data_IF_235662493036
#
_entry.id   IF_235662493036
#
_cell.length_a   1.000
_cell.length_b   1.000
_cell.length_c   1.000
_cell.angle_alpha   90.00
_cell.angle_beta   90.00
_cell.angle_gamma   90.00
#
_symmetry.space_group_name_H-M   'P 1'
#
loop_
_entity.id
_entity.type
_entity.pdbx_description
1 polymer ?
#
# COMPACT_ATOMS: atom_id res chain seq x y z
N UNK A 1 -27.60 1.94 -13.30
CA UNK A 1 -28.64 1.78 -13.09
C UNK A 1 -29.52 2.47 -11.95
N UNK A 2 -29.41 2.50 -10.82
CA UNK A 2 -30.57 3.37 -10.13
C UNK A 2 -30.55 4.94 -10.43
N UNK A 3 -29.48 5.46 -10.79
CA UNK A 3 -29.69 6.76 -10.87
C UNK A 3 -30.54 6.62 -11.80
N UNK A 4 -30.52 5.76 -13.34
CA UNK A 4 -31.44 6.07 -14.30
C UNK A 4 -33.13 5.22 -14.60
N UNK A 5 -33.01 4.09 -13.20
CA UNK A 5 -34.26 3.67 -12.43
C UNK A 5 -34.75 3.45 -11.29
N UNK A 6 -35.21 4.90 -10.74
CA UNK A 6 -35.35 4.95 -9.19
C UNK A 6 -35.80 3.91 -8.29
N UNK A 7 -36.90 3.61 -9.15
CA UNK A 7 -38.24 2.44 -8.65
C UNK A 7 -37.53 0.65 -8.87
N UNK A 8 -36.06 0.79 -9.00
CA UNK A 8 -35.92 -0.78 -9.21
C UNK A 8 -35.63 -1.00 -7.46
N UNK A 9 -35.10 0.06 -6.44
CA UNK A 9 -35.18 0.04 -5.13
C UNK A 9 -35.99 -0.64 -4.28
N UNK A 10 -37.49 -0.21 -5.17
CA UNK A 10 -38.53 -0.41 -4.47
C UNK A 10 -39.06 -1.93 -4.75
N UNK A 11 -38.41 -2.39 -6.20
CA UNK A 11 -38.73 -3.87 -6.67
C UNK A 11 -37.44 -4.36 -5.82
N UNK A 12 -36.80 -4.39 -5.35
CA UNK A 12 -35.64 -5.13 -4.79
C UNK A 12 -36.21 -5.33 -3.02
N UNK A 13 -36.84 -3.89 -2.67
CA UNK A 13 -37.22 -4.08 -1.25
C UNK A 13 -38.92 -5.26 -1.38
N UNK A 14 -39.96 -4.96 -2.28
CA UNK A 14 -40.48 -6.40 -2.51
C UNK A 14 -40.18 -7.68 -2.71
N UNK A 15 -39.06 -7.94 -3.48
CA UNK A 15 -38.38 -9.34 -3.12
C UNK A 15 -37.67 -9.89 -2.12
N UNK A 16 -37.45 -8.91 -1.35
CA UNK A 16 -36.66 -9.05 -0.02
C UNK A 16 -37.80 -9.63 1.06
N UNK A 17 -39.01 -9.04 0.74
CA UNK A 17 -39.95 -8.64 1.97
C UNK A 17 -40.79 -10.02 1.93
N UNK A 18 -41.26 -10.01 0.26
CA UNK A 18 -42.52 -10.90 0.28
C UNK A 18 -42.18 -12.19 -0.37
N UNK A 19 -40.87 -12.49 -1.28
CA UNK A 19 -40.65 -13.10 -2.38
C UNK A 19 -39.62 -14.25 -2.09
N UNK A 20 -39.26 -13.92 -0.95
CA UNK A 20 -38.63 -15.01 0.23
C UNK A 20 -37.33 -16.33 -0.82
N UNK A 21 -37.25 -16.49 -1.69
CA UNK A 21 -36.69 -17.39 -2.15
C UNK A 21 -35.80 -16.74 -3.58
N UNK A 22 -34.15 -16.84 -2.88
CA UNK A 22 -33.07 -16.24 -2.99
C UNK A 22 -32.02 -15.47 -2.29
N UNK A 23 -31.13 -15.09 -2.72
CA UNK A 23 -30.12 -14.02 -2.09
C UNK A 23 -30.03 -12.93 -3.30
N UNK A 24 -30.17 -11.26 -2.89
CA UNK A 24 -29.60 -10.44 -3.36
C UNK A 24 -28.16 -9.87 -2.77
N UNK A 25 -27.43 -9.84 -3.99
CA UNK A 25 -25.91 -9.68 -3.90
C UNK A 25 -26.25 -8.30 -4.78
N UNK A 26 -25.54 -6.84 -4.18
CA UNK A 26 -25.56 -5.89 -4.90
C UNK A 26 -23.78 -5.44 -5.02
N UNK A 27 -23.40 -5.10 -5.99
CA UNK A 27 -22.30 -4.77 -6.17
C UNK A 27 -21.66 -3.74 -6.83
N UNK A 28 -21.00 -2.95 -6.70
CA UNK A 28 -20.24 -1.80 -6.92
C UNK A 28 -19.56 -1.09 -6.82
N UNK A 29 -18.42 -0.44 -7.91
CA UNK A 29 -17.08 0.49 -7.44
C UNK A 29 -17.31 1.45 -6.66
N UNK A 30 -18.60 2.09 -6.49
CA UNK A 30 -18.50 3.55 -5.74
C UNK A 30 -19.37 3.14 -4.70
N UNK A 31 -18.15 3.14 -3.48
CA UNK A 31 -18.38 2.81 -1.61
C UNK A 31 -19.59 4.30 -1.65
N UNK A 32 -19.17 5.61 -1.84
CA UNK A 32 -20.50 6.28 -1.68
C UNK A 32 -21.99 6.24 -2.16
N UNK A 33 -21.95 5.64 -3.38
CA UNK A 33 -23.45 4.80 -3.87
C UNK A 33 -24.01 3.93 -2.87
N UNK A 34 -23.10 2.73 -3.20
CA UNK A 34 -23.62 1.83 -2.52
C UNK A 34 -23.68 1.75 -0.66
N UNK A 35 -23.34 2.94 0.07
CA UNK A 35 -23.36 3.09 1.08
C UNK A 35 -24.88 3.91 0.98
N UNK A 36 -25.18 4.87 0.22
CA UNK A 36 -26.52 5.82 -0.30
C UNK A 36 -27.81 4.92 -0.36
N UNK A 37 -27.18 3.45 -1.26
CA UNK A 37 -28.48 2.70 -1.11
C UNK A 37 -28.70 1.81 -0.18
N UNK A 38 -28.31 1.83 1.06
CA UNK A 38 -28.58 1.36 2.38
C UNK A 38 -28.98 2.62 3.62
N UNK A 39 -29.09 3.70 3.20
CA UNK A 39 -29.02 4.40 4.09
C UNK A 39 -30.47 4.84 4.68
N UNK A 40 -30.71 5.91 5.68
CA UNK A 40 -32.01 6.13 5.82
C UNK A 40 -32.81 6.79 5.01
N UNK A 41 -34.27 6.36 4.40
CA UNK A 41 -34.88 6.53 3.25
C UNK A 41 -35.01 5.98 2.41
N UNK A 42 -34.00 4.87 2.00
CA UNK A 42 -33.52 4.21 1.10
C UNK A 42 -34.72 2.88 1.06
N UNK A 43 -35.46 2.35 0.22
CA UNK A 43 -36.20 1.26 -0.12
C UNK A 43 -35.46 0.09 0.90
N UNK A 44 -34.31 0.14 0.63
CA UNK A 44 -33.26 -1.03 1.35
C UNK A 44 -32.89 -1.54 2.79
N UNK A 45 -32.98 0.28 3.38
CA UNK A 45 -33.19 0.67 4.58
C UNK A 45 -33.34 -0.77 5.71
N UNK A 46 -32.21 -1.12 6.74
CA UNK A 46 -32.85 -1.93 7.54
C UNK A 46 -32.76 -3.43 6.71
N UNK A 47 -32.77 -3.61 5.61
CA UNK A 47 -32.09 -4.97 5.00
C UNK A 47 -31.28 -5.82 4.55
N UNK A 48 -29.77 -4.52 4.85
CA UNK A 48 -28.80 -5.27 5.11
C UNK A 48 -28.22 -6.35 5.48
N UNK A 49 -28.08 -7.58 5.47
CA UNK A 49 -27.96 -8.81 6.44
C UNK A 49 -25.80 -8.84 6.33
N UNK A 50 -25.59 -8.76 4.98
CA UNK A 50 -23.88 -8.67 4.56
C UNK A 50 -23.45 -7.44 3.74
N UNK A 51 -22.35 -6.39 4.84
CA UNK A 51 -21.40 -5.73 4.04
C UNK A 51 -20.30 -6.22 3.83
N UNK A 52 -19.56 -6.10 2.35
CA UNK A 52 -17.89 -6.54 1.90
C UNK A 52 -17.41 -5.66 1.14
N UNK A 53 -16.35 -5.38 1.63
CA UNK A 53 -15.48 -3.94 1.16
C UNK A 53 -14.66 -5.25 0.40
N UNK A 54 -14.60 -5.04 -0.91
CA UNK A 54 -13.42 -5.83 -1.48
C UNK A 54 -11.99 -5.42 -1.41
N UNK A 55 -11.25 -5.49 -1.21
CA UNK A 55 -9.81 -4.75 -1.16
C UNK A 55 -9.12 -5.87 -2.32
N UNK A 56 -7.59 -5.11 -2.46
CA UNK A 56 -6.73 -5.60 -3.24
C UNK A 56 -6.51 -6.90 -2.16
N UNK A 57 -5.74 -7.82 -3.12
CA UNK A 57 -5.00 -8.91 -2.65
C UNK A 57 -3.93 -8.55 -1.56
N UNK A 58 -4.08 -9.00 -0.86
CA UNK A 58 -2.48 -8.79 0.67
C UNK A 58 -1.10 -9.71 -0.49
N UNK A 59 -0.11 -8.97 0.27
CA UNK A 59 1.22 -9.61 -0.74
C UNK A 59 1.01 -11.17 -0.04
N UNK A 60 0.69 -11.48 0.50
CA UNK A 60 0.59 -12.71 1.15
C UNK A 60 0.04 -13.79 -0.15
N UNK A 61 -1.05 -13.42 -0.99
CA UNK A 61 -1.81 -14.70 -1.75
C UNK A 61 -1.39 -14.42 -2.95
N UNK A 62 -0.88 -13.23 -3.28
CA UNK A 62 -0.26 -13.20 -4.37
C UNK A 62 0.47 -14.47 -5.66
N UNK A 63 1.19 -15.12 -4.35
CA UNK A 63 2.25 -16.49 -4.90
C UNK A 63 1.24 -16.97 -5.60
N UNK A 64 -0.14 -17.23 -5.51
CA UNK A 64 -0.76 -18.47 -5.82
C UNK A 64 -1.28 -18.12 -7.72
N UNK A 65 -0.71 -16.81 -8.21
CA UNK A 65 -0.80 -17.05 -9.16
C UNK A 65 0.69 -16.76 -9.92
N UNK A 66 1.87 -17.22 -9.06
CA UNK A 66 3.16 -17.19 -9.74
C UNK A 66 4.30 -18.11 -8.58
N UNK A 67 3.36 -19.25 -8.79
CA UNK A 67 3.71 -20.94 -8.13
C UNK A 67 5.44 -21.11 -8.07
N UNK A 68 5.72 -20.76 -9.26
CA UNK A 68 7.14 -20.60 -9.31
C UNK A 68 8.32 -19.47 -9.39
N UNK A 69 8.06 -18.74 -8.46
CA UNK A 69 8.48 -17.23 -8.43
C UNK A 69 9.03 -17.19 -6.60
N UNK A 70 9.98 -17.00 -6.56
CA UNK A 70 10.76 -16.92 -5.12
C UNK A 70 9.87 -15.30 -5.00
N UNK A 71 10.11 -15.42 -3.48
CA UNK A 71 9.63 -14.38 -2.51
C UNK A 71 10.15 -13.18 -3.03
N UNK A 72 11.67 -12.78 -3.77
CA UNK A 72 11.87 -12.06 -4.36
C UNK A 72 11.61 -10.85 -5.06
N UNK A 73 11.08 -12.52 -6.21
CA UNK A 73 10.21 -11.84 -7.55
C UNK A 73 8.63 -11.95 -6.97
N UNK A 74 8.02 -11.99 -6.02
CA UNK A 74 6.96 -12.00 -5.73
C UNK A 74 6.88 -10.42 -4.94
N UNK A 75 7.86 -9.75 -4.26
CA UNK A 75 8.25 -8.47 -3.81
C UNK A 75 8.14 -7.75 -5.09
N UNK A 76 8.63 -8.18 -6.55
CA UNK A 76 9.07 -6.92 -7.53
C UNK A 76 7.59 -7.26 -8.26
N UNK A 77 6.94 -8.15 -8.25
CA UNK A 77 5.56 -8.47 -9.15
C UNK A 77 4.58 -7.23 -8.04
N UNK A 78 4.44 -7.65 -6.55
CA UNK A 78 3.63 -6.71 -6.18
C UNK A 78 3.97 -5.22 -6.12
N UNK A 79 5.41 -5.00 -6.08
CA UNK A 79 6.08 -3.71 -6.25
C UNK A 79 5.23 -3.26 -7.74
N UNK A 80 5.41 -4.14 -8.73
CA UNK A 80 4.73 -3.68 -10.40
C UNK A 80 3.00 -3.46 -9.82
N UNK A 81 2.73 -4.29 -9.67
CA UNK A 81 1.13 -4.13 -9.84
C UNK A 81 -0.10 -4.37 -8.47
N UNK A 82 0.51 -4.31 -7.68
CA UNK A 82 0.09 -4.61 -6.31
C UNK A 82 -0.61 -5.97 -6.09
N UNK A 83 -1.58 -5.71 -5.11
CA UNK A 83 -2.67 -6.72 -4.85
C UNK A 83 -3.88 -7.15 -6.06
N UNK A 84 -4.01 -6.21 -7.23
CA UNK A 84 -5.22 -6.76 -8.20
C UNK A 84 -5.01 -7.50 -8.89
N UNK A 85 -6.48 -8.22 -9.05
CA UNK A 85 -6.63 -9.37 -9.54
C UNK A 85 -5.99 -9.35 -11.03
N UNK A 86 -6.96 -8.69 -11.91
CA UNK A 86 -6.82 -8.40 -13.21
C UNK A 86 -5.00 -7.83 -13.77
N UNK A 87 -4.42 -7.41 -13.09
CA UNK A 87 -2.95 -7.09 -13.53
C UNK A 87 -2.34 -8.39 -13.11
N UNK A 88 -2.53 -9.24 -11.85
CA UNK A 88 -1.79 -10.39 -11.67
C UNK A 88 -1.69 -11.30 -12.90
N UNK A 89 -3.44 -11.51 -13.87
CA UNK A 89 -3.16 -12.59 -14.93
C UNK A 89 -2.90 -12.11 -16.19
N UNK A 90 -2.46 -11.07 -15.75
CA UNK A 90 -1.93 -10.25 -17.23
C UNK A 90 -0.42 -10.73 -17.12
N UNK A 91 0.13 -10.99 -16.42
CA UNK A 91 1.80 -11.27 -15.96
C UNK A 91 1.88 -12.72 -16.50
N UNK A 92 3.45 -12.87 -17.05
CA UNK A 92 2.93 -14.73 -17.42
C UNK A 92 3.80 -14.90 -16.50
N UNK A 93 3.64 -16.47 -15.62
CA UNK A 93 4.79 -16.93 -14.48
C UNK A 93 5.42 -17.59 -14.92
N UNK A 94 5.37 -17.87 -16.39
CA UNK A 94 6.85 -18.65 -16.37
C UNK A 94 7.82 -17.98 -16.89
N UNK A 95 8.18 -16.25 -17.42
CA UNK A 95 9.23 -15.55 -17.61
C UNK A 95 9.24 -14.79 -15.73
N UNK A 96 10.33 -14.00 -16.39
CA UNK A 96 10.90 -13.07 -15.03
C UNK A 96 9.70 -11.70 -14.92
N UNK A 97 10.10 -11.42 -13.58
CA UNK A 97 9.06 -10.43 -13.21
C UNK A 97 9.93 -9.13 -14.03
N UNK A 98 11.07 -9.13 -14.20
CA UNK A 98 11.78 -7.96 -15.56
C UNK A 98 11.41 -7.74 -16.59
N UNK A 99 11.04 -9.20 -17.52
CA UNK A 99 10.51 -9.57 -18.86
C UNK A 99 9.36 -8.93 -18.71
N UNK A 100 8.34 -9.60 -17.64
CA UNK A 100 7.05 -9.23 -17.61
C UNK A 100 6.80 -7.50 -17.64
N UNK A 101 8.02 -6.92 -16.72
CA UNK A 101 7.66 -5.38 -16.70
C UNK A 101 8.48 -4.85 -18.34
N UNK A 102 8.95 -5.44 -18.97
CA UNK A 102 9.09 -4.81 -20.27
C UNK A 102 8.01 -4.87 -21.31
N UNK A 103 7.41 -6.24 -21.19
CA UNK A 103 6.00 -6.58 -22.36
C UNK A 103 5.25 -5.65 -21.65
N UNK A 104 4.77 -5.60 -20.43
CA UNK A 104 3.44 -4.29 -20.01
C UNK A 104 3.28 -3.53 -20.12
N UNK A 105 4.23 -3.10 -19.15
CA UNK A 105 4.93 -1.41 -19.04
C UNK A 105 5.85 -1.35 -20.68
N UNK A 106 6.65 -1.63 -20.85
CA UNK A 106 7.61 -0.64 -21.76
C UNK A 106 7.18 -1.00 -23.20
N UNK A 107 6.86 -2.12 -23.44
CA UNK A 107 6.46 -2.93 -25.08
C UNK A 107 5.14 -2.37 -25.06
N UNK A 108 4.29 -1.29 -24.67
CA UNK A 108 2.78 -1.18 -24.80
C UNK A 108 1.91 -2.43 -24.59
N UNK A 109 2.15 -3.40 -24.13
CA UNK A 109 1.05 -4.06 -23.43
C UNK A 109 -0.05 -3.46 -22.62
N UNK A 110 -0.96 -4.11 -21.82
CA UNK A 110 -2.19 -3.56 -20.86
C UNK A 110 -1.74 -2.91 -20.01
N UNK A 111 -0.55 -2.94 -18.94
CA UNK A 111 -0.36 -2.14 -18.33
C UNK A 111 0.27 -0.65 -18.68
N UNK A 112 0.50 -0.29 -20.20
CA UNK A 112 1.11 0.91 -20.59
C UNK A 112 0.17 1.88 -20.53
N UNK A 113 -1.33 2.08 -21.01
CA UNK A 113 -2.05 2.93 -20.98
C UNK A 113 -2.77 3.13 -20.09
N UNK A 114 -3.20 1.57 -19.14
CA UNK A 114 -4.29 1.25 -17.86
C UNK A 114 -4.29 2.80 -17.23
N UNK A 115 -3.70 3.49 -16.67
CA UNK A 115 -3.62 4.49 -15.84
C UNK A 115 -4.21 5.43 -16.54
N UNK A 116 -3.52 5.98 -17.83
CA UNK A 116 -4.95 7.21 -18.24
C UNK A 116 -6.01 6.75 -18.58
N UNK A 117 -6.27 5.42 -18.77
CA UNK A 117 -7.37 4.71 -18.94
C UNK A 117 -8.57 5.38 -17.71
N UNK A 118 -8.07 4.59 -16.90
CA UNK A 118 -8.71 4.83 -15.35
C UNK A 118 -9.28 6.24 -14.97
N UNK A 119 -7.85 6.93 -15.25
CA UNK A 119 -8.38 7.99 -14.66
C UNK A 119 -9.04 8.74 -15.82
N UNK A 120 -9.23 8.93 -17.19
CA UNK A 120 -10.10 9.25 -18.07
C UNK A 120 -11.70 8.56 -18.15
N UNK A 121 -11.85 7.77 -17.17
CA UNK A 121 -12.68 6.89 -16.98
C UNK A 121 -13.62 7.81 -15.49
N UNK A 122 -12.48 8.03 -14.73
CA UNK A 122 -13.13 8.66 -12.94
C UNK A 122 -13.03 10.28 -13.21
N UNK A 123 -12.28 11.16 -14.28
CA UNK A 123 -11.59 12.59 -13.81
C UNK A 123 -12.00 12.98 -15.07
N UNK A 124 -12.70 14.46 -15.22
CA UNK A 124 -12.44 15.23 -16.45
C UNK A 124 -11.56 16.03 -16.70
N UNK A 125 -10.75 16.64 -15.44
CA UNK A 125 -9.44 17.66 -15.59
C UNK A 125 -7.92 16.79 -15.39
N UNK A 126 -7.27 16.13 -16.26
CA UNK A 126 -6.64 15.32 -15.89
C UNK A 126 -5.31 15.91 -16.29
N UNK A 127 -5.13 17.05 -16.64
CA UNK A 127 -3.99 17.64 -16.66
C UNK A 127 -3.03 17.77 -14.96
N UNK A 128 -4.10 18.35 -14.08
CA UNK A 128 -3.91 18.59 -12.59
C UNK A 128 -3.85 17.62 -12.29
N UNK A 129 -4.13 16.57 -12.16
CA UNK A 129 -4.15 15.41 -11.67
C UNK A 129 -3.09 14.80 -11.72
N UNK A 130 -2.10 14.39 -13.05
CA UNK A 130 -0.97 14.21 -13.54
C UNK A 130 0.07 15.15 -12.97
N UNK A 131 0.16 16.41 -13.07
CA UNK A 131 0.91 17.02 -12.44
C UNK A 131 0.99 16.84 -10.82
N UNK A 132 0.18 16.58 -10.24
CA UNK A 132 -0.02 16.32 -8.60
C UNK A 132 0.61 14.75 -8.32
N UNK A 133 0.42 13.71 -9.16
CA UNK A 133 0.88 12.31 -9.41
C UNK A 133 2.09 12.52 -9.42
N UNK A 134 2.77 12.75 -10.72
CA UNK A 134 4.16 13.14 -10.77
C UNK A 134 4.96 14.14 -10.08
N UNK A 135 3.96 15.25 -9.12
CA UNK A 135 5.15 15.65 -8.14
C UNK A 135 4.69 14.86 -6.79
N UNK A 136 4.52 13.85 -6.88
CA UNK A 136 4.02 12.57 -5.70
C UNK A 136 4.98 11.26 -6.55
N UNK A 137 5.35 10.81 -7.31
CA UNK A 137 6.47 10.27 -7.98
C UNK A 137 7.75 10.86 -7.38
N UNK A 138 7.97 12.10 -7.60
CA UNK A 138 9.42 13.01 -7.61
C UNK A 138 9.51 12.47 -5.95
N UNK A 139 8.87 12.39 -5.54
CA UNK A 139 9.45 12.25 -3.95
C UNK A 139 8.65 13.78 -2.81
N UNK A 140 8.13 14.96 -3.58
CA UNK A 140 7.49 15.77 -2.95
C UNK A 140 6.15 15.29 -2.10
N UNK A 141 6.78 15.36 -1.09
CA UNK A 141 5.68 14.64 0.08
C UNK A 141 4.43 15.80 0.73
N UNK A 142 4.82 16.76 1.57
CA UNK A 142 4.02 17.10 1.93
C UNK A 142 3.26 18.50 1.50
N UNK A 143 2.21 18.99 1.85
CA UNK A 143 1.02 19.57 1.26
C UNK A 143 2.23 20.91 0.61
N UNK A 144 3.19 21.54 0.99
CA UNK A 144 3.46 22.99 1.31
C UNK A 144 4.65 22.48 -0.65
N UNK A 145 4.97 21.39 -0.11
CA UNK A 145 5.79 21.41 -1.48
C UNK A 145 5.15 20.61 -2.90
N UNK A 146 4.22 20.22 -2.43
CA UNK A 146 3.09 20.20 -3.52
C UNK A 146 2.57 21.25 -4.23
N UNK A 147 2.36 21.79 -3.06
CA UNK A 147 1.65 23.43 -3.65
C UNK A 147 2.42 23.83 -4.45
N UNK A 148 4.16 24.17 -3.97
CA UNK A 148 4.97 25.16 -4.77
C UNK A 148 5.37 24.74 -6.15
N UNK A 149 5.72 23.23 -5.89
CA UNK A 149 5.93 22.46 -7.28
C UNK A 149 5.24 22.24 -8.20
N UNK A 150 3.52 22.08 -7.63
CA UNK A 150 2.59 22.20 -8.65
C UNK A 150 2.13 23.32 -9.08
N UNK A 151 2.20 24.78 -8.59
CA UNK A 151 1.74 25.92 -8.55
C UNK A 151 0.22 26.12 -8.13
N UNK A 152 -0.60 25.00 -7.80
CA UNK A 152 -1.95 25.12 -8.01
C UNK A 152 -1.97 25.98 -6.37
N UNK A 153 -2.89 26.64 -6.22
CA UNK A 153 -3.49 27.23 -4.92
C UNK A 153 -4.09 26.24 -3.72
N UNK A 154 -3.90 26.19 -2.75
CA UNK A 154 -4.38 25.66 -1.40
C UNK A 154 -5.56 24.50 -1.51
N UNK A 155 -6.61 25.64 -2.12
CA UNK A 155 -7.62 25.50 -1.99
C UNK A 155 -8.36 24.21 -3.03
N UNK A 156 -7.26 24.28 -4.22
CA UNK A 156 -7.73 23.43 -5.17
C UNK A 156 -6.62 22.59 -5.10
N UNK A 157 -5.37 23.03 -4.67
CA UNK A 157 -4.82 21.37 -4.14
C UNK A 157 -5.40 20.43 -3.29
N UNK A 158 -6.12 21.12 -2.19
CA UNK A 158 -7.09 20.37 -1.39
C UNK A 158 -8.11 19.31 -1.84
N UNK A 159 -8.74 20.11 -2.63
CA UNK A 159 -9.67 19.26 -3.24
C UNK A 159 -9.39 17.75 -4.48
N UNK A 160 -8.40 18.14 -5.08
CA UNK A 160 -7.77 17.15 -5.70
C UNK A 160 -7.47 15.76 -5.13
N UNK A 161 -6.28 16.23 -4.22
CA UNK A 161 -5.75 15.60 -3.28
C UNK A 161 -7.13 14.86 -2.58
N UNK A 162 -7.84 15.32 -2.06
CA UNK A 162 -9.11 14.65 -1.71
C UNK A 162 -9.30 13.27 -3.06
N UNK A 163 -9.51 13.58 -3.87
CA UNK A 163 -10.55 12.86 -4.96
C UNK A 163 -9.32 11.60 -5.22
N UNK A 164 -8.03 11.95 -5.02
CA UNK A 164 -7.40 11.33 -5.59
C UNK A 164 -7.15 9.73 -4.06
N UNK A 165 -7.20 10.88 -3.05
CA UNK A 165 -7.47 9.98 -1.83
C UNK A 165 -8.53 9.19 -1.68
N UNK A 166 -9.54 9.23 -1.95
CA UNK A 166 -10.77 8.71 -2.02
C UNK A 166 -10.75 7.73 -2.98
N UNK A 167 -10.09 7.81 -4.02
CA UNK A 167 -9.91 7.02 -5.26
C UNK A 167 -8.75 5.69 -4.86
N UNK A 168 -8.37 6.01 -3.69
CA UNK A 168 -7.08 5.49 -3.25
C UNK A 168 -5.80 5.03 -4.25
N UNK A 169 -5.57 6.02 -5.38
CA UNK A 169 -4.53 6.12 -5.52
C UNK A 169 -3.15 7.12 -4.88
N UNK A 170 -3.81 8.04 -4.14
CA UNK A 170 -2.86 8.44 -3.38
C UNK A 170 -3.19 8.10 -2.12
N UNK A 171 -2.03 7.51 -1.40
CA UNK A 171 -2.36 7.99 0.43
C UNK A 171 -2.07 9.38 1.17
N UNK A 172 -2.09 9.39 1.99
CA UNK A 172 -2.05 10.37 3.43
C UNK A 172 -1.63 9.73 4.63
N UNK A 173 -0.29 9.74 4.97
CA UNK A 173 0.13 9.39 6.33
C UNK A 173 0.41 10.46 7.21
N UNK A 174 0.73 10.08 8.67
CA UNK A 174 0.76 10.80 9.66
C UNK A 174 1.52 9.95 10.85
N UNK A 175 2.35 10.59 11.62
CA UNK A 175 3.06 9.91 12.27
C UNK A 175 2.31 9.20 13.67
N UNK A 176 2.42 7.93 13.63
CA UNK A 176 1.96 7.12 14.75
C UNK A 176 1.80 7.75 15.79
N UNK A 177 2.54 8.38 16.39
CA UNK A 177 1.93 9.14 17.69
C UNK A 177 1.51 10.12 17.53
N UNK A 178 1.17 11.01 16.61
CA UNK A 178 0.00 11.83 16.73
C UNK A 178 -1.24 11.38 16.47
N UNK A 179 -2.42 12.22 17.69
CA UNK A 179 -3.85 11.53 17.74
C UNK A 179 -4.44 12.02 16.54
N UNK A 180 -5.35 11.03 16.31
CA UNK A 180 -6.34 11.33 14.54
C UNK A 180 -6.87 13.11 14.59
N UNK A 181 -5.98 13.66 14.28
CA UNK A 181 -6.92 15.15 14.40
C UNK A 181 -7.21 15.23 12.39
N UNK A 182 -8.58 15.99 12.30
CA UNK A 182 -9.05 16.63 11.05
C UNK A 182 -8.13 17.14 10.27
N UNK A 183 -7.12 17.54 10.68
CA UNK A 183 -5.90 18.45 10.21
C UNK A 183 -4.72 17.65 10.61
N UNK A 184 -3.83 16.57 10.28
CA UNK A 184 -2.66 16.37 10.88
C UNK A 184 -1.52 17.40 9.88
N UNK A 185 -0.82 18.39 10.39
CA UNK A 185 -0.22 19.25 9.98
C UNK A 185 1.14 18.84 9.97
N UNK A 186 1.51 17.83 9.83
CA UNK A 186 2.50 16.73 9.58
C UNK A 186 2.50 15.80 8.52
N UNK A 187 1.58 15.57 8.14
CA UNK A 187 0.87 14.48 7.44
C UNK A 187 1.85 14.73 5.70
N UNK A 188 2.27 13.10 5.56
CA UNK A 188 3.00 12.99 4.31
C UNK A 188 2.03 12.31 3.14
N UNK A 189 1.85 13.01 2.03
CA UNK A 189 1.29 12.60 0.66
C UNK A 189 2.04 11.26 -0.12
N UNK A 190 1.52 10.26 -0.79
CA UNK A 190 2.47 9.22 -1.29
C UNK A 190 1.38 8.43 -2.15
N UNK A 191 1.79 7.95 -3.80
CA UNK A 191 1.04 7.07 -4.17
C UNK A 191 1.12 5.43 -3.88
N UNK A 192 -0.34 5.48 -3.00
CA UNK A 192 -0.81 4.46 -2.65
C UNK A 192 -1.13 2.97 -3.33
N UNK A 193 -1.31 2.97 -4.47
CA UNK A 193 -1.35 2.31 -5.32
C UNK A 193 -0.32 1.73 -6.21
N UNK A 194 0.34 0.66 -6.11
CA UNK A 194 1.90 0.34 -6.42
C UNK A 194 1.76 0.28 -7.94
N UNK A 195 1.01 0.17 -8.79
CA UNK A 195 0.83 0.04 -10.04
C UNK A 195 0.98 1.50 -10.67
N UNK A 196 -0.12 2.36 -10.01
CA UNK A 196 -0.07 4.03 -10.39
C UNK A 196 1.22 4.20 -9.82
N UNK A 197 2.22 4.26 -9.46
CA UNK A 197 3.31 4.14 -8.37
C UNK A 197 4.85 4.28 -9.48
N UNK A 198 4.52 2.57 -10.22
CA UNK A 198 5.37 2.27 -11.28
C UNK A 198 4.95 3.32 -12.51
N UNK A 199 4.06 2.96 -12.74
CA UNK A 199 3.35 4.12 -14.20
C UNK A 199 3.87 5.49 -13.71
N UNK A 200 3.98 6.21 -12.67
CA UNK A 200 4.49 7.70 -13.18
C UNK A 200 5.64 7.76 -12.60
N UNK A 201 6.25 6.85 -11.63
CA UNK A 201 8.02 6.71 -11.64
C UNK A 201 8.83 6.02 -13.00
N UNK A 202 7.95 5.32 -13.59
CA UNK A 202 9.32 4.53 -14.87
C UNK A 202 8.17 4.82 -15.99
N UNK A 203 7.21 4.86 -16.29
CA UNK A 203 6.65 5.16 -17.92
C UNK A 203 6.33 6.44 -18.26
N UNK A 204 5.35 7.49 -17.40
CA UNK A 204 4.88 8.55 -17.30
C UNK A 204 6.07 9.40 -17.79
N UNK A 205 7.41 9.27 -17.23
CA UNK A 205 8.16 10.83 -17.89
C UNK A 205 8.94 10.10 -19.43
N UNK A 206 8.59 9.04 -19.07
CA UNK A 206 9.62 7.94 -20.65
C UNK A 206 8.90 8.55 -21.73
N UNK A 207 7.33 8.60 -21.76
CA UNK A 207 6.18 8.35 -22.72
C UNK A 207 6.33 8.49 -24.17
N UNK A 208 6.84 9.89 -24.51
CA UNK A 208 6.92 9.89 -25.87
C UNK A 208 8.12 8.91 -26.52
N UNK A 209 8.83 8.48 -26.02
CA UNK A 209 9.75 7.82 -26.10
C UNK A 209 9.27 6.41 -26.07
N UNK A 210 8.68 5.95 -25.40
CA UNK A 210 7.75 4.32 -25.76
C UNK A 210 7.32 4.53 -26.81
N UNK A 211 6.22 5.20 -27.18
CA UNK A 211 5.26 5.53 -27.98
C UNK A 211 6.07 5.43 -30.12
N UNK A 212 7.64 6.00 -29.79
CA UNK A 212 8.39 6.11 -30.70
C UNK A 212 8.96 4.85 -30.95
N UNK A 213 8.67 3.65 -30.00
CA UNK A 213 9.63 2.48 -29.98
C UNK A 213 11.17 2.23 -29.53
N UNK A 214 11.14 3.66 -29.03
CA UNK A 214 12.56 3.63 -28.23
C UNK A 214 12.40 4.21 -26.66
N UNK A 215 12.48 2.83 -25.83
CA UNK A 215 12.15 2.46 -24.65
C UNK A 215 13.23 2.24 -23.68
N UNK A 216 14.30 2.43 -24.35
CA UNK A 216 15.87 2.24 -23.72
C UNK A 216 16.17 3.14 -22.65
N UNK A 217 15.75 3.90 -22.51
CA UNK A 217 15.94 5.26 -21.83
C UNK A 217 15.11 4.71 -20.12
N UNK A 218 13.61 4.22 -20.51
CA UNK A 218 12.97 4.49 -19.58
C UNK A 218 13.76 3.27 -19.18
N UNK A 219 13.62 1.71 -19.69
CA UNK A 219 14.18 0.50 -19.20
C UNK A 219 15.29 0.91 -18.51
N UNK A 220 16.60 1.54 -18.79
CA UNK A 220 17.56 1.93 -17.94
C UNK A 220 17.05 2.56 -16.66
N UNK A 221 16.28 3.50 -16.32
CA UNK A 221 15.99 4.09 -15.77
C UNK A 221 14.90 2.85 -15.01
N UNK A 222 14.40 2.73 -14.80
CA UNK A 222 13.87 1.13 -14.13
C UNK A 222 14.79 0.06 -13.83
N UNK A 223 15.75 -0.46 -14.63
CA UNK A 223 17.07 -1.18 -14.10
C UNK A 223 17.63 -0.47 -12.89
N UNK A 224 17.86 0.80 -12.93
CA UNK A 224 18.62 1.27 -11.90
C UNK A 224 18.04 1.68 -10.56
N UNK A 225 16.69 2.50 -10.86
CA UNK A 225 15.82 2.82 -9.94
C UNK A 225 14.85 1.81 -9.07
N UNK A 226 14.35 0.72 -9.78
CA UNK A 226 13.42 -0.16 -9.41
C UNK A 226 13.90 -0.81 -8.14
N UNK A 227 14.83 -1.51 -8.09
CA UNK A 227 15.51 -2.00 -6.69
C UNK A 227 15.11 -0.47 -5.51
N UNK A 228 15.15 0.72 -5.65
CA UNK A 228 14.99 1.45 -4.52
C UNK A 228 14.07 1.96 -3.84
N UNK A 229 12.69 1.49 -5.53
CA UNK A 229 11.70 1.77 -5.41
C UNK A 229 11.11 0.43 -4.60
N UNK A 230 11.93 -0.70 -4.53
CA UNK A 230 10.82 -2.09 -3.49
C UNK A 230 11.49 -1.68 -2.31
N UNK A 231 11.92 -0.65 -2.00
CA UNK A 231 12.49 -0.47 -0.40
C UNK A 231 11.23 -0.31 0.48
N UNK A 232 10.43 0.63 -0.51
CA UNK A 232 9.18 1.20 -0.20
C UNK A 232 7.89 0.42 -0.23
N UNK A 233 8.15 -0.79 -1.20
CA UNK A 233 6.82 -1.30 -1.28
C UNK A 233 7.56 -2.98 0.00
N UNK A 234 8.56 -3.30 0.22
CA UNK A 234 9.10 -4.11 1.14
C UNK A 234 8.58 -3.22 2.50
N UNK A 235 8.32 -1.99 3.42
CA UNK A 235 7.60 -1.77 4.36
C UNK A 235 6.42 -1.53 4.48
N UNK A 236 5.84 -1.84 3.32
CA UNK A 236 4.45 -2.42 3.22
C UNK A 236 3.88 -3.22 3.57
N UNK A 237 5.13 -4.43 3.13
CA UNK A 237 5.00 -5.91 3.22
C UNK A 237 5.15 -6.50 4.44
N UNK A 238 6.70 -5.58 4.89
CA UNK A 238 6.47 -6.32 6.38
C UNK A 238 5.73 -5.44 7.78
N UNK A 239 4.79 -4.68 7.51
CA UNK A 239 3.41 -3.90 7.75
C UNK A 239 2.64 -4.72 7.91
N UNK A 240 1.88 -5.86 6.91
CA UNK A 240 0.99 -6.74 6.59
C UNK A 240 1.52 -8.14 7.11
N UNK A 241 2.97 -8.58 7.23
CA UNK A 241 3.02 -9.29 8.08
C UNK A 241 4.18 -9.06 9.64
N UNK A 242 3.86 -7.96 10.50
CA UNK A 242 3.46 -7.77 11.86
C UNK A 242 2.31 -7.85 12.10
N UNK A 243 1.18 -6.82 11.28
CA UNK A 243 0.10 -7.14 11.53
C UNK A 243 -0.46 -9.00 11.78
N UNK A 244 0.09 -9.67 10.74
CA UNK A 244 -0.33 -11.42 10.69
C UNK A 244 0.01 -11.91 12.03
N UNK A 245 1.54 -11.54 12.49
CA UNK A 245 1.98 -11.95 13.84
C UNK A 245 1.32 -11.50 14.80
N UNK A 246 0.83 -10.11 15.01
CA UNK A 246 -0.21 -9.98 15.78
C UNK A 246 -1.33 -10.39 16.21
N UNK A 247 -1.91 -10.63 14.95
CA UNK A 247 -3.17 -11.66 15.12
C UNK A 247 -2.94 -12.83 15.23
N UNK A 248 -1.32 -13.38 15.28
CA UNK A 248 -1.25 -15.09 15.62
C UNK A 248 -0.54 -14.73 17.09
N UNK A 249 -0.85 -13.46 17.92
CA UNK A 249 -0.44 -13.48 18.95
C UNK A 249 1.34 -14.00 19.19
N UNK A 250 1.98 -14.07 18.30
CA UNK A 250 3.28 -14.27 17.96
C UNK A 250 4.30 -12.63 17.92
N UNK A 251 3.96 -11.88 19.06
CA UNK A 251 4.75 -10.46 18.95
C UNK A 251 4.51 -10.71 20.63
N UNK A 252 6.29 -9.78 21.26
CA UNK A 252 5.73 -9.81 22.61
C UNK A 252 4.79 -9.00 23.29
N UNK A 253 4.01 -8.28 22.84
CA UNK A 253 2.17 -7.79 22.80
C UNK A 253 1.22 -7.59 21.81
N UNK A 254 -0.01 -7.44 22.13
CA UNK A 254 -0.63 -7.26 20.70
C UNK A 254 -0.97 -5.77 20.48
N UNK A 255 -0.28 -5.23 19.70
CA UNK A 255 -0.44 -3.88 19.34
C UNK A 255 -1.73 -3.45 18.74
N UNK A 256 -2.49 -2.19 18.96
CA UNK A 256 -3.79 -1.54 18.68
C UNK A 256 -3.62 -0.66 16.91
N UNK A 257 -2.08 0.13 17.11
CA UNK A 257 -1.97 1.31 16.31
C UNK A 257 -0.74 0.12 15.83
N UNK A 258 0.03 0.78 14.17
CA UNK A 258 1.37 0.31 13.42
C UNK A 258 1.01 1.31 12.59
N UNK A 259 2.30 2.27 12.04
CA UNK A 259 2.09 3.25 11.03
C UNK A 259 3.63 3.83 11.15
N UNK A 260 4.36 4.89 10.31
CA UNK A 260 5.72 5.10 10.42
C UNK A 260 5.88 6.06 11.13
N UNK A 261 7.33 6.75 12.13
CA UNK A 261 6.91 7.92 12.35
C UNK A 261 8.43 9.07 11.96
N UNK A 262 8.28 9.97 12.13
CA UNK A 262 8.90 11.05 11.84
C UNK A 262 9.11 12.21 12.79
N UNK A 263 10.54 12.75 13.17
CA UNK A 263 10.09 13.69 13.48
C UNK A 263 11.47 14.83 13.06
N UNK A 264 11.56 15.82 12.66
CA UNK A 264 12.76 16.63 11.75
C UNK A 264 13.30 15.67 10.96
N UNK A 265 14.54 15.58 10.71
CA UNK A 265 15.35 14.53 9.93
C UNK A 265 15.54 13.26 10.55
N UNK A 266 15.04 12.61 11.61
CA UNK A 266 14.58 11.35 11.82
C UNK A 266 13.53 10.77 11.53
N UNK A 267 13.23 9.50 11.49
CA UNK A 267 12.51 8.75 10.72
C UNK A 267 12.26 6.97 11.09
N UNK A 268 11.69 6.59 11.56
CA UNK A 268 11.56 5.15 11.91
C UNK A 268 9.96 4.52 10.79
N UNK A 269 10.86 3.82 10.10
CA UNK A 269 9.79 2.78 9.07
C UNK A 269 8.28 2.41 9.45
N UNK A 270 8.31 1.47 10.72
CA UNK A 270 7.39 1.27 11.72
C UNK A 270 7.62 1.28 13.22
N UNK A 271 6.19 1.96 13.39
CA UNK A 271 6.06 1.98 15.33
C UNK A 271 5.01 1.27 15.25
N UNK A 272 4.63 0.04 16.38
CA UNK A 272 3.91 -0.33 16.65
C UNK A 272 3.55 -0.24 17.90
N UNK A 273 1.93 0.35 18.59
CA UNK A 273 1.88 1.14 20.05
C UNK A 273 0.18 0.34 20.29
N UNK A 274 0.94 -0.11 21.83
CA UNK A 274 -0.33 -0.17 22.72
C UNK A 274 -0.60 0.54 23.56
N UNK A 275 -1.18 1.89 23.61
CA UNK A 275 -1.25 2.80 24.42
C UNK A 275 -1.62 2.29 26.18
N UNK A 276 -3.11 1.25 25.66
CA UNK A 276 -3.30 1.09 27.50
C UNK A 276 -2.09 0.07 28.36
N UNK A 277 -1.40 -0.68 27.74
CA UNK A 277 -0.34 -1.56 28.14
C UNK A 277 0.77 -0.84 28.56
N UNK A 278 1.15 0.70 27.48
CA UNK A 278 2.00 1.38 27.70
C UNK A 278 3.33 0.60 27.01
N UNK A 279 3.29 -0.07 25.62
CA UNK A 279 4.41 -1.16 24.88
C UNK A 279 4.40 -0.50 23.67
N UNK A 280 5.64 -0.16 22.83
CA UNK A 280 5.87 0.36 22.08
C UNK A 280 6.94 -0.80 21.02
N UNK A 281 7.09 -1.64 19.94
CA UNK A 281 7.78 -1.96 18.82
C UNK A 281 8.41 -1.19 18.08
N UNK A 282 9.64 -0.73 17.84
CA UNK A 282 9.89 -0.31 16.61
C UNK A 282 10.79 -1.00 15.87
N UNK A 283 10.86 -0.70 14.22
CA UNK A 283 10.92 -1.63 13.95
C UNK A 283 11.39 -0.97 12.43
N UNK A 284 12.65 -1.22 12.10
CA UNK A 284 13.36 -0.82 10.59
C UNK A 284 13.36 -2.08 9.50
N UNK A 285 12.54 -1.42 7.94
CA UNK A 285 12.62 -2.32 7.49
C UNK A 285 13.68 -2.13 6.47
N UNK A 286 14.12 -3.57 6.05
CA UNK A 286 15.90 -2.78 4.73
C UNK A 286 15.18 -4.03 3.67
N UNK A 287 15.64 -3.20 2.35
CA UNK A 287 15.23 -4.35 1.07
C UNK A 287 16.73 -4.71 0.80
N UNK A 288 17.67 -4.94 1.63
CA UNK A 288 18.90 -5.24 1.74
C UNK A 288 19.07 -6.99 2.28
N UNK A 289 20.43 -7.35 1.67
CA UNK A 289 21.05 -8.15 2.14
C UNK A 289 22.13 -7.84 3.06
N UNK A 290 21.78 -8.12 4.68
CA UNK A 290 22.81 -7.85 5.75
C UNK A 290 23.52 -8.45 6.11
N UNK A 291 24.97 -7.86 6.37
CA UNK A 291 25.54 -8.65 7.67
C UNK A 291 25.17 -8.44 8.56
N UNK A 292 25.63 -9.59 9.89
CA UNK A 292 25.27 -9.05 11.28
C UNK A 292 25.96 -8.19 11.71
N UNK A 293 27.75 -7.43 10.83
CA UNK A 293 27.28 -5.97 11.61
C UNK A 293 26.73 -4.73 11.37
N UNK A 294 26.31 -4.91 9.82
CA UNK A 294 25.17 -4.18 9.49
C UNK A 294 23.89 -3.75 10.36
N UNK A 295 23.20 -5.32 10.13
CA UNK A 295 22.82 -4.93 11.30
C UNK A 295 22.42 -4.57 12.83
N UNK A 296 23.47 -4.91 13.36
CA UNK A 296 23.75 -4.49 14.66
C UNK A 296 23.78 -2.64 14.48
N UNK A 297 24.25 -2.10 13.87
CA UNK A 297 24.35 -0.83 13.54
C UNK A 297 23.36 -0.13 13.22
N UNK A 298 22.14 -0.21 12.55
CA UNK A 298 20.45 -0.33 12.00
C UNK A 298 19.97 -0.54 13.26
N UNK A 299 20.30 -1.82 14.42
CA UNK A 299 19.52 -1.81 15.75
C UNK A 299 20.20 -0.85 17.17
N UNK A 300 21.38 -0.27 16.76
CA UNK A 300 21.84 0.48 17.73
C UNK A 300 21.29 2.13 17.41
N UNK A 301 21.20 2.64 16.29
CA UNK A 301 20.39 3.68 15.67
C UNK A 301 19.17 3.32 15.91
N UNK A 302 18.50 2.53 15.33
CA UNK A 302 16.77 2.26 15.94
C UNK A 302 16.74 2.63 17.45
N UNK A 303 17.58 2.22 18.45
CA UNK A 303 17.34 2.34 20.01
C UNK A 303 17.28 3.97 20.07
N UNK A 304 18.72 4.60 19.31
CA UNK A 304 18.94 5.93 19.40
C UNK A 304 17.65 6.98 19.14
N UNK A 305 17.19 6.48 17.93
CA UNK A 305 15.73 6.89 17.46
C UNK A 305 14.52 7.22 18.53
N UNK A 306 14.43 6.01 18.77
CA UNK A 306 13.16 5.46 19.88
C UNK A 306 13.06 5.90 21.07
N UNK A 307 14.73 6.56 21.19
CA UNK A 307 14.45 7.96 22.57
C UNK A 307 13.83 9.28 22.02
N UNK A 308 14.02 9.76 20.76
CA UNK A 308 13.29 10.96 20.72
C UNK A 308 11.62 10.46 20.13
N UNK A 309 10.86 9.28 20.40
CA UNK A 309 9.43 9.41 20.19
C UNK A 309 8.93 10.04 21.58
N UNK A 310 9.41 10.19 22.27
CA UNK A 310 8.90 10.85 23.56
C UNK A 310 7.98 9.80 24.65
N UNK A 311 8.37 8.16 24.51
CA UNK A 311 7.74 7.29 25.26
C UNK A 311 8.53 6.73 26.17
N UNK A 312 8.66 7.57 27.26
CA UNK A 312 10.11 7.32 28.12
C UNK A 312 9.64 6.33 28.87
N UNK A 313 8.34 6.40 29.80
CA UNK A 313 7.73 5.34 30.85
C UNK A 313 7.05 4.37 30.43
N UNK A 314 7.41 3.43 28.88
CA UNK A 314 6.98 2.75 27.88
C UNK A 314 7.71 1.36 27.68
N UNK A 315 7.09 0.30 27.91
CA UNK A 315 8.23 -0.64 27.67
C UNK A 315 8.45 -0.87 25.84
N UNK A 316 9.60 -0.61 25.72
CA UNK A 316 10.41 -0.70 23.93
C UNK A 316 10.87 -2.00 23.63
N UNK A 317 10.44 -2.36 22.85
CA UNK A 317 11.38 -3.11 22.07
C UNK A 317 11.22 -2.83 20.62
N UNK A 318 12.80 -3.26 19.84
CA UNK A 318 13.25 -2.98 18.52
C UNK A 318 13.33 -4.57 17.62
N UNK A 319 13.37 -4.02 16.51
CA UNK A 319 13.14 -5.58 15.89
C UNK A 319 13.99 -4.78 14.27
N UNK A 320 13.98 -5.70 13.28
CA UNK A 320 14.62 -5.38 11.63
C UNK A 320 13.69 -6.58 11.23
N UNK A 321 13.21 -6.12 10.03
CA UNK A 321 13.12 -6.62 8.86
C UNK A 321 13.73 -6.56 7.80
N UNK A 322 13.95 -7.21 7.54
CA UNK A 322 14.99 -7.55 6.20
C UNK A 322 14.88 -8.44 5.15
N UNK A 323 15.77 -7.98 3.61
CA UNK A 323 15.20 -9.14 2.54
C UNK A 323 16.50 -10.33 3.21
N UNK A 324 17.26 -10.23 3.61
CA UNK A 324 17.69 -11.47 4.34
C UNK A 324 19.44 -10.67 5.59
N UNK A 325 18.88 -11.73 6.40
CA UNK A 325 20.10 -11.41 7.61
C UNK A 325 20.94 -12.53 8.11
N UNK A 326 22.00 -12.32 8.15
CA UNK A 326 23.12 -13.28 8.63
C UNK A 326 23.55 -13.80 10.26
N UNK A 327 23.17 -14.69 10.59
CA UNK A 327 23.50 -14.88 11.94
C UNK A 327 22.66 -14.44 12.76
N UNK A 328 21.44 -14.10 12.39
CA UNK A 328 19.96 -14.05 12.90
C UNK A 328 19.40 -14.49 14.35
N UNK A 329 20.06 -14.95 14.48
CA UNK A 329 19.92 -15.64 16.14
C UNK A 329 20.75 -15.24 17.19
N UNK A 330 22.01 -14.56 16.95
CA UNK A 330 22.95 -14.35 17.66
C UNK A 330 21.85 -13.05 17.81
N UNK A 331 21.63 -12.14 17.49
CA UNK A 331 20.49 -10.73 17.64
C UNK A 331 19.59 -11.14 17.91
N UNK A 332 18.65 -12.37 17.83
CA UNK A 332 17.31 -12.60 18.81
C UNK A 332 17.74 -12.73 20.41
N UNK A 333 19.13 -13.37 20.10
CA UNK A 333 19.30 -13.85 21.55
C UNK A 333 19.94 -12.82 22.48
N UNK A 334 20.29 -11.39 22.14
CA UNK A 334 20.22 -10.05 22.61
C UNK A 334 18.58 -9.55 23.14
N UNK A 335 17.42 -10.39 22.75
CA UNK A 335 16.59 -9.46 22.55
C UNK A 335 15.81 -9.13 21.35
N UNK A 336 16.76 -8.88 20.13
CA UNK A 336 15.97 -8.30 18.91
C UNK A 336 14.78 -9.11 18.19
N UNK A 337 13.95 -8.45 17.96
CA UNK A 337 13.14 -8.81 16.76
C UNK A 337 13.76 -8.71 16.07
N UNK A 338 14.11 -10.29 15.35
CA UNK A 338 14.74 -10.29 14.06
C UNK A 338 14.23 -10.97 12.74
N UNK A 339 13.86 -10.81 11.38
CA UNK A 339 12.72 -11.13 10.34
C UNK A 339 13.44 -11.18 9.29
N UNK A 340 13.47 -11.83 8.54
CA UNK A 340 14.36 -12.50 6.80
C UNK A 340 13.00 -12.76 5.83
N UNK A 341 13.25 -12.53 4.69
CA UNK A 341 12.24 -13.30 3.50
C UNK A 341 11.94 -14.56 3.75
N UNK A 342 12.79 -15.75 4.75
CA UNK A 342 12.75 -16.62 4.67
C UNK A 342 11.97 -16.95 5.92
N UNK A 343 11.32 -16.01 7.11
CA UNK A 343 10.63 -15.87 8.29
C UNK A 343 9.66 -15.57 7.99
N UNK A 344 9.01 -14.87 6.85
CA UNK A 344 8.07 -14.51 5.85
C UNK A 344 6.99 -16.22 5.17
N UNK A 345 8.26 -16.51 4.37
CA UNK A 345 7.74 -17.67 4.02
C UNK A 345 7.55 -18.98 4.56
N UNK A 346 7.86 -19.16 6.20
CA UNK A 346 7.46 -20.02 6.96
C UNK A 346 6.04 -19.96 7.97
N UNK A 347 6.03 -18.57 7.69
CA UNK A 347 4.44 -17.96 8.14
C UNK A 347 3.53 -18.09 6.84
N UNK A 348 3.93 -18.07 5.84
CA UNK A 348 3.06 -18.23 4.70
C UNK A 348 2.38 -19.57 4.12
N UNK A 349 3.83 -20.12 4.26
CA UNK A 349 3.27 -21.77 4.29
C UNK A 349 3.06 -22.08 5.94
N UNK A 350 2.55 -22.10 7.10
CA UNK A 350 1.89 -22.32 7.95
C UNK A 350 0.43 -22.15 8.10
N UNK A 351 -0.03 -21.41 7.33
CA UNK A 351 -0.99 -20.95 6.93
C UNK A 351 -2.41 -21.76 6.47
N UNK A 352 -1.81 -22.89 5.51
CA UNK A 352 -2.62 -24.42 5.45
C UNK A 352 -2.98 -24.89 6.78
N UNK A 353 -2.89 -24.38 7.87
CA UNK A 353 -3.41 -24.88 9.30
C UNK A 353 -3.69 -23.70 10.17
N UNK A 354 -4.26 -22.54 9.80
CA UNK A 354 -5.29 -21.67 10.58
C UNK A 354 -6.34 -21.54 10.20
#
# INVERSE_FOLDING_TARGET
>A
MVKNHPKILGVLQEHIDFRQSGSIVLCGSSVSMMKELVSHGSPLYGRRTLSLKVEPLKFLYIGEFFPNYSLKDLVKVYGMVGGIPEYLLRLNPSISSEENARREFFGRGFLYDEAEYLLRYKLRDLSTYNTILEAVSYGYRSFNELRNVTGLDGSKLTRYLSILINLGIVGRESPVTERPKRRARNSRYYIADNYFAVYYTFVYPYKEGIELGLPDEALEHFERDFNRYLGWVFEGTAREFLIGLNKAGKLPFRFTRIGKWWHKNEEIDLVALNEREKKALFVEVKWKDLKEIEAKGILRDLERKGRLVGLDDWKKSYGLVAKSIKEKEALRSKGYLVWDLRDLERIISSRDGI
#
